data_IF_894598572841
#
_entry.id   IF_894598572841
#
_cell.length_a   1.000
_cell.length_b   1.000
_cell.length_c   1.000
_cell.angle_alpha   90.00
_cell.angle_beta   90.00
_cell.angle_gamma   90.00
#
_symmetry.space_group_name_H-M   'P 1'
#
loop_
_entity.id
_entity.type
_entity.pdbx_description
1 polymer ?
#
# COMPACT_ATOMS: atom_id res chain seq x y z
N UNK A 1 -50.40 -25.87 -3.80
CA UNK A 1 -51.01 -24.54 -2.93
C UNK A 1 -51.64 -23.53 -4.05
N UNK A 2 -52.62 -23.03 -3.55
CA UNK A 2 -53.83 -22.00 -3.91
C UNK A 2 -52.76 -20.89 -4.45
N UNK A 3 -52.52 -20.28 -5.72
CA UNK A 3 -51.41 -19.41 -6.40
C UNK A 3 -53.08 -18.20 -6.12
N UNK A 4 -53.15 -17.24 -5.11
CA UNK A 4 -53.66 -15.75 -4.91
C UNK A 4 -52.84 -15.16 -5.82
N UNK A 5 -53.54 -15.16 -7.49
CA UNK A 5 -53.08 -14.23 -8.21
C UNK A 5 -53.97 -13.09 -8.00
N UNK A 6 -53.96 -11.81 -8.09
CA UNK A 6 -54.33 -11.21 -8.78
C UNK A 6 -53.98 -10.62 -9.99
N UNK A 7 -55.09 -10.96 -10.69
CA UNK A 7 -54.48 -10.44 -11.98
C UNK A 7 -55.19 -8.67 -12.43
N UNK A 8 -54.21 -8.15 -13.05
CA UNK A 8 -54.63 -6.72 -13.16
C UNK A 8 -54.73 -6.73 -14.86
N UNK A 9 -55.89 -6.52 -15.11
CA UNK A 9 -56.07 -6.25 -16.48
C UNK A 9 -55.57 -5.11 -17.09
N UNK A 10 -55.23 -5.28 -17.79
CA UNK A 10 -54.35 -3.61 -19.28
C UNK A 10 -55.35 -2.40 -18.54
N UNK A 11 -55.14 -1.61 -17.83
CA UNK A 11 -56.21 -0.08 -17.84
C UNK A 11 -55.26 0.61 -18.47
N UNK A 12 -56.10 1.41 -19.78
CA UNK A 12 -55.12 2.53 -20.50
C UNK A 12 -55.02 3.32 -19.77
N UNK A 13 -54.10 4.46 -19.93
CA UNK A 13 -53.51 5.63 -19.22
C UNK A 13 -54.93 6.44 -18.87
N UNK A 14 -55.07 6.69 -17.32
CA UNK A 14 -56.04 7.25 -17.31
C UNK A 14 -56.02 9.04 -17.76
N UNK A 15 -57.12 9.51 -17.79
CA UNK A 15 -57.23 11.27 -18.23
C UNK A 15 -56.19 12.13 -17.25
N UNK A 16 -56.04 13.24 -16.98
CA UNK A 16 -55.66 14.04 -16.45
C UNK A 16 -56.56 13.90 -14.76
N UNK A 17 -55.77 13.85 -13.92
CA UNK A 17 -56.83 13.68 -12.51
C UNK A 17 -57.61 15.03 -12.50
N UNK A 18 -58.43 15.61 -11.55
CA UNK A 18 -58.75 17.18 -11.63
C UNK A 18 -57.70 17.43 -10.14
N UNK A 19 -58.00 18.77 -9.66
CA UNK A 19 -57.19 19.46 -9.48
C UNK A 19 -56.90 18.64 -7.31
N UNK A 20 -55.58 18.56 -6.93
CA UNK A 20 -55.70 17.25 -5.86
C UNK A 20 -56.29 15.82 -5.51
N UNK A 21 -55.79 15.43 -6.76
CA UNK A 21 -56.01 13.95 -7.19
C UNK A 21 -54.84 13.46 -7.55
N UNK A 22 -54.77 11.59 -7.18
CA UNK A 22 -53.47 11.21 -7.93
C UNK A 22 -54.28 9.93 -8.37
N UNK A 23 -54.27 9.55 -9.52
CA UNK A 23 -54.79 8.20 -9.90
C UNK A 23 -53.31 7.45 -10.52
N UNK A 24 -53.59 5.53 -10.08
CA UNK A 24 -52.38 4.93 -10.34
C UNK A 24 -53.37 3.45 -10.99
N UNK A 25 -52.36 2.62 -12.23
CA UNK A 25 -52.95 1.78 -12.84
C UNK A 25 -51.68 1.04 -13.47
N UNK A 26 -51.86 0.03 -13.67
CA UNK A 26 -51.07 -0.92 -14.39
C UNK A 26 -50.91 -0.98 -15.82
N UNK A 27 -50.04 -0.62 -16.31
CA UNK A 27 -49.45 -0.33 -17.71
C UNK A 27 -49.32 -1.67 -17.91
N UNK A 28 -49.91 -2.17 -19.08
CA UNK A 28 -49.54 -3.54 -19.74
C UNK A 28 -48.45 -3.45 -20.69
N UNK A 29 -47.96 -2.60 -21.27
CA UNK A 29 -46.91 -2.36 -22.37
C UNK A 29 -45.89 -2.60 -21.62
N UNK A 30 -45.63 -1.59 -20.42
CA UNK A 30 -44.22 -1.27 -20.06
C UNK A 30 -44.10 -2.50 -18.24
N UNK A 31 -45.18 -2.97 -18.80
CA UNK A 31 -45.33 -4.17 -17.05
C UNK A 31 -44.95 -3.11 -15.66
N UNK A 32 -45.63 -2.67 -15.71
CA UNK A 32 -45.38 -1.75 -14.10
C UNK A 32 -46.96 -0.84 -14.20
N UNK A 33 -46.60 -0.37 -12.84
CA UNK A 33 -47.62 0.01 -11.70
C UNK A 33 -47.26 2.03 -12.14
N UNK A 34 -48.07 2.44 -12.66
CA UNK A 34 -48.10 4.15 -12.68
C UNK A 34 -48.61 5.54 -11.72
N UNK A 35 -47.90 6.36 -11.54
CA UNK A 35 -49.27 7.17 -10.78
C UNK A 35 -49.46 8.65 -12.05
N UNK A 36 -50.86 9.01 -11.77
CA UNK A 36 -50.87 10.48 -12.40
C UNK A 36 -50.93 11.64 -11.45
N UNK A 37 -50.75 12.68 -11.79
CA UNK A 37 -51.21 13.59 -10.48
C UNK A 37 -52.16 14.50 -11.48
N UNK A 38 -52.61 15.60 -10.94
CA UNK A 38 -53.52 16.55 -11.31
C UNK A 38 -52.27 17.80 -12.63
N UNK A 39 -50.71 17.61 -12.64
CA UNK A 39 -50.68 17.96 -13.51
C UNK A 39 -50.39 17.00 -14.55
N UNK A 40 -51.29 16.08 -15.00
CA UNK A 40 -51.65 15.28 -16.39
C UNK A 40 -49.88 14.68 -16.23
N UNK A 41 -48.83 14.62 -15.69
CA UNK A 41 -47.80 13.91 -15.95
C UNK A 41 -48.32 12.06 -15.06
N UNK A 42 -47.84 11.41 -16.30
CA UNK A 42 -47.81 9.89 -15.94
C UNK A 42 -46.32 9.54 -15.24
N UNK A 43 -46.09 9.02 -14.10
CA UNK A 43 -45.07 8.69 -13.44
C UNK A 43 -45.21 7.12 -12.73
N UNK A 44 -44.35 6.66 -13.41
CA UNK A 44 -44.06 4.99 -13.11
C UNK A 44 -43.91 4.99 -11.12
N UNK A 45 -44.90 4.21 -10.29
CA UNK A 45 -45.15 4.01 -9.01
C UNK A 45 -43.84 3.12 -8.27
N UNK A 46 -42.69 4.04 -8.91
CA UNK A 46 -41.40 3.87 -7.73
C UNK A 46 -41.38 3.63 -6.81
N UNK A 47 -41.54 2.72 -5.66
CA UNK A 47 -41.66 3.10 -4.54
C UNK A 47 -40.06 2.82 -3.97
N UNK A 48 -39.43 3.64 -4.22
CA UNK A 48 -37.68 3.40 -3.64
C UNK A 48 -37.07 2.35 -4.57
N UNK A 49 -37.09 2.24 -5.67
CA UNK A 49 -35.90 1.55 -6.63
C UNK A 49 -35.95 -0.48 -5.98
N UNK A 50 -37.01 -0.88 -7.02
CA UNK A 50 -36.35 -1.98 -7.05
C UNK A 50 -35.49 -2.65 -8.53
N UNK A 51 -34.40 -2.15 -7.78
CA UNK A 51 -33.08 -1.95 -8.43
C UNK A 51 -33.18 -4.04 -8.43
N UNK A 52 -33.41 -4.41 -9.90
CA UNK A 52 -33.15 -5.56 -9.94
C UNK A 52 -31.86 -5.70 -10.65
N UNK A 53 -30.84 -5.02 -10.70
CA UNK A 53 -29.68 -4.46 -11.23
C UNK A 53 -29.26 -3.07 -11.02
N UNK A 54 -28.09 -2.43 -10.13
CA UNK A 54 -27.47 -1.59 -9.72
C UNK A 54 -26.19 -1.69 -10.98
N UNK A 55 -26.55 -0.54 -12.43
CA UNK A 55 -25.47 -0.27 -12.97
C UNK A 55 -24.03 1.01 -12.09
N UNK A 56 -24.45 1.50 -10.79
CA UNK A 56 -23.45 2.39 -10.59
C UNK A 56 -24.55 2.49 -8.89
N UNK A 57 -23.25 3.16 -7.73
CA UNK A 57 -23.67 3.77 -6.71
C UNK A 57 -23.54 5.34 -6.97
N UNK A 58 -25.04 5.93 -6.35
CA UNK A 58 -24.50 7.37 -6.69
C UNK A 58 -24.53 8.37 -5.13
N UNK A 59 -23.68 9.20 -5.09
CA UNK A 59 -23.74 9.96 -3.85
C UNK A 59 -24.09 11.41 -4.61
N UNK A 60 -25.05 12.30 -3.92
CA UNK A 60 -24.87 13.86 -3.92
C UNK A 60 -23.90 14.48 -3.53
N UNK A 61 -23.33 15.12 -4.15
CA UNK A 61 -22.58 15.85 -3.34
C UNK A 61 -22.08 17.32 -4.33
N UNK A 62 -21.33 18.45 -3.17
CA UNK A 62 -21.60 19.80 -3.53
C UNK A 62 -20.34 20.55 -3.31
N UNK A 63 -19.89 21.45 -4.33
CA UNK A 63 -18.74 21.76 -4.50
C UNK A 63 -18.55 23.41 -3.95
N UNK A 64 -17.75 23.66 -3.08
CA UNK A 64 -17.46 25.00 -2.52
C UNK A 64 -15.81 25.13 -2.65
N UNK A 65 -15.20 24.72 -3.77
CA UNK A 65 -13.70 24.95 -3.60
C UNK A 65 -13.32 26.11 -4.52
N UNK A 66 -14.70 27.47 -5.10
CA UNK A 66 -14.44 28.58 -5.74
C UNK A 66 -13.83 28.51 -7.11
N UNK A 67 -14.04 26.88 -7.56
CA UNK A 67 -14.11 26.86 -9.32
C UNK A 67 -15.08 26.00 -9.68
N UNK A 68 -15.76 26.00 -10.88
CA UNK A 68 -15.83 24.74 -11.32
C UNK A 68 -15.26 23.02 -11.39
N UNK A 69 -15.55 22.35 -10.98
CA UNK A 69 -15.07 21.15 -10.84
C UNK A 69 -15.57 20.11 -12.03
N UNK A 70 -14.63 20.16 -13.15
CA UNK A 70 -15.06 19.07 -14.33
C UNK A 70 -15.64 17.60 -14.15
N UNK A 71 -16.41 17.41 -15.47
CA UNK A 71 -16.96 15.86 -15.63
C UNK A 71 -15.37 15.26 -15.68
N UNK A 72 -15.67 13.77 -15.07
CA UNK A 72 -14.37 13.07 -14.52
C UNK A 72 -13.20 13.51 -13.56
N UNK A 73 -13.56 14.51 -13.11
CA UNK A 73 -12.77 14.82 -12.05
C UNK A 73 -13.11 13.52 -10.97
N UNK A 74 -11.54 12.83 -10.39
CA UNK A 74 -11.96 12.11 -9.01
C UNK A 74 -11.50 13.08 -8.12
N UNK A 75 -12.28 12.92 -6.82
CA UNK A 75 -12.86 13.59 -5.75
C UNK A 75 -12.70 12.67 -4.62
N UNK A 76 -12.58 14.03 -3.52
CA UNK A 76 -12.16 13.21 -2.06
C UNK A 76 -13.45 13.95 -1.45
N UNK A 77 -14.49 13.39 -0.28
CA UNK A 77 -14.96 14.31 0.67
C UNK A 77 -13.79 15.27 1.49
N UNK A 78 -13.63 16.20 1.41
CA UNK A 78 -13.22 17.20 1.97
C UNK A 78 -13.89 18.40 3.19
N UNK A 79 -15.23 17.67 3.68
CA UNK A 79 -16.40 18.07 4.68
C UNK A 79 -17.72 18.11 3.93
N UNK A 80 -18.00 18.53 5.03
CA UNK A 80 -19.73 18.97 4.72
C UNK A 80 -20.70 20.49 5.08
N UNK A 81 -21.37 20.54 4.16
CA UNK A 81 -22.51 21.70 4.68
C UNK A 81 -23.91 21.16 4.41
N UNK A 82 -25.08 21.59 4.81
CA UNK A 82 -26.25 21.36 4.33
C UNK A 82 -27.08 19.82 4.12
N UNK A 83 -26.22 19.05 5.23
CA UNK A 83 -26.47 17.38 4.78
C UNK A 83 -26.05 16.58 3.54
N UNK A 84 -25.23 17.48 2.89
CA UNK A 84 -24.09 17.26 2.03
C UNK A 84 -22.91 17.03 2.14
N UNK A 85 -22.07 15.75 1.60
CA UNK A 85 -20.53 16.02 1.45
C UNK A 85 -20.55 17.07 0.60
N UNK A 86 -19.28 17.71 1.12
CA UNK A 86 -18.33 18.56 0.31
C UNK A 86 -17.34 17.94 -0.31
N UNK A 87 -16.79 18.00 -1.76
CA UNK A 87 -15.79 17.32 -2.26
C UNK A 87 -14.89 18.31 -2.93
N UNK A 88 -13.20 17.64 -3.31
CA UNK A 88 -12.54 18.33 -3.38
C UNK A 88 -11.38 17.67 -4.50
N UNK A 89 -10.65 18.20 -5.22
CA UNK A 89 -9.95 16.86 -6.53
C UNK A 89 -8.56 16.20 -5.74
N UNK A 90 -9.11 14.99 -6.12
CA UNK A 90 -8.22 13.83 -5.34
C UNK A 90 -6.70 13.78 -5.90
N UNK A 91 -5.53 13.83 -5.24
CA UNK A 91 -4.30 13.55 -6.24
C UNK A 91 -3.29 12.79 -5.64
N UNK A 92 -2.84 11.67 -6.12
CA UNK A 92 -1.48 10.28 -5.63
C UNK A 92 -0.64 10.81 -4.56
N UNK A 93 -0.09 12.37 -4.52
CA UNK A 93 1.79 12.85 -4.56
C UNK A 93 0.75 13.20 -3.10
N UNK A 94 -0.32 13.23 -2.36
CA UNK A 94 -0.81 14.12 -0.80
C UNK A 94 -1.56 12.91 -0.67
N UNK A 95 -1.46 13.25 1.19
CA UNK A 95 -2.28 11.95 1.99
C UNK A 95 -3.64 12.29 1.79
N UNK A 96 -3.35 13.43 2.00
CA UNK A 96 -5.19 14.07 2.38
C UNK A 96 -5.97 14.08 1.33
N UNK A 97 -5.37 13.92 -0.08
CA UNK A 97 -6.21 13.58 -1.29
C UNK A 97 -5.94 12.46 -1.64
N UNK A 98 -5.18 11.56 -0.87
CA UNK A 98 -5.20 9.88 -2.01
C UNK A 98 -6.75 9.18 -1.15
N UNK A 99 -5.51 8.81 0.62
CA UNK A 99 -6.19 8.46 1.51
C UNK A 99 -7.91 8.21 1.56
N UNK A 100 -8.27 9.58 1.17
CA UNK A 100 -10.50 9.72 1.44
C UNK A 100 -10.66 9.85 -0.22
N UNK A 101 -10.29 9.20 -0.85
CA UNK A 101 -10.62 9.45 -2.69
C UNK A 101 -11.61 8.68 -2.52
N UNK A 102 -13.09 9.21 -3.16
CA UNK A 102 -14.01 8.75 -2.76
C UNK A 102 -15.15 8.61 -3.98
N UNK A 103 -14.82 9.18 -5.21
CA UNK A 103 -15.61 8.62 -6.57
C UNK A 103 -14.91 9.32 -7.48
N UNK A 104 -15.61 9.63 -8.93
CA UNK A 104 -15.70 10.57 -10.26
C UNK A 104 -17.24 11.19 -10.31
N UNK A 105 -16.37 12.19 -10.68
CA UNK A 105 -18.10 13.68 -10.88
C UNK A 105 -18.82 12.90 -12.42
N UNK A 106 -19.79 12.72 -12.15
CA UNK A 106 -20.33 12.54 -13.26
C UNK A 106 -21.17 13.86 -14.51
N UNK A 107 -20.61 14.83 -13.93
CA UNK A 107 -20.96 15.91 -14.62
C UNK A 107 -20.24 17.39 -14.15
N UNK A 108 -19.79 17.78 -14.81
CA UNK A 108 -19.61 19.51 -14.14
C UNK A 108 -20.33 20.23 -12.77
N UNK A 109 -19.93 20.53 -11.99
CA UNK A 109 -20.28 21.14 -11.20
C UNK A 109 -19.45 22.10 -10.46
N UNK A 110 -20.46 23.75 -11.04
CA UNK A 110 -19.93 24.68 -10.82
C UNK A 110 -19.96 24.76 -9.48
N UNK A 111 -19.11 26.03 -8.95
CA UNK A 111 -19.06 26.68 -7.60
C UNK A 111 -20.42 26.80 -7.04
N UNK A 112 -20.30 26.59 -5.19
CA UNK A 112 -21.88 26.41 -4.81
C UNK A 112 -23.08 25.48 -5.30
N UNK A 113 -22.50 24.69 -6.54
CA UNK A 113 -23.40 23.97 -7.13
C UNK A 113 -23.38 22.69 -6.10
N UNK A 114 -24.62 21.44 -6.60
CA UNK A 114 -24.60 20.61 -6.65
C UNK A 114 -24.47 19.35 -7.65
N UNK A 115 -24.22 18.55 -7.41
CA UNK A 115 -24.00 17.32 -8.54
C UNK A 115 -24.22 15.91 -8.12
N UNK A 116 -23.55 14.90 -9.15
CA UNK A 116 -23.60 13.31 -8.69
C UNK A 116 -21.74 13.11 -8.53
N UNK A 117 -21.55 12.60 -7.86
CA UNK A 117 -20.43 11.46 -8.09
C UNK A 117 -21.13 10.00 -8.17
N UNK A 118 -20.14 9.25 -9.00
CA UNK A 118 -19.78 7.60 -9.08
C UNK A 118 -19.01 7.32 -8.31
N UNK A 119 -19.74 6.45 -7.10
CA UNK A 119 -18.94 6.26 -6.48
C UNK A 119 -18.39 4.59 -6.62
N UNK A 120 -18.99 3.87 -7.11
CA UNK A 120 -18.88 2.70 -7.54
C UNK A 120 -19.75 2.36 -8.96
N UNK A 121 -19.21 1.70 -10.13
CA UNK A 121 -19.76 1.63 -11.09
C UNK A 121 -19.50 2.00 -12.05
N UNK A 122 -20.83 2.37 -13.57
CA UNK A 122 -20.37 2.89 -14.65
C UNK A 122 -20.90 4.69 -14.67
N UNK A 123 -19.31 4.82 -15.04
CA UNK A 123 -19.49 6.35 -15.29
C UNK A 123 -19.47 6.22 -16.76
N UNK A 124 -20.24 7.05 -17.48
CA UNK A 124 -20.91 6.79 -18.70
C UNK A 124 -20.40 8.51 -19.99
N UNK A 125 -20.36 8.26 -20.95
CA UNK A 125 -20.59 9.41 -21.60
C UNK A 125 -19.56 11.03 -21.65
N UNK A 126 -18.09 9.91 -21.04
CA UNK A 126 -16.77 10.33 -20.82
C UNK A 126 -16.10 9.97 -22.38
N UNK A 127 -15.11 11.01 -22.38
CA UNK A 127 -13.77 10.79 -23.23
C UNK A 127 -12.82 10.03 -22.62
N UNK A 128 -12.44 8.95 -23.23
CA UNK A 128 -11.75 7.59 -23.10
C UNK A 128 -11.00 7.52 -24.30
N UNK A 129 -10.81 8.10 -25.51
CA UNK A 129 -10.19 7.83 -26.53
C UNK A 129 -8.71 7.96 -26.29
N UNK A 130 -8.06 8.53 -25.44
CA UNK A 130 -6.76 8.23 -24.93
C UNK A 130 -6.24 6.69 -24.25
N UNK A 131 -7.45 5.53 -23.75
CA UNK A 131 -7.44 4.22 -22.94
C UNK A 131 -7.65 3.28 -24.11
N UNK A 132 -7.15 2.16 -23.76
CA UNK A 132 -7.54 1.27 -24.71
C UNK A 132 -8.70 0.44 -23.46
N UNK A 133 -9.87 -0.10 -24.32
CA UNK A 133 -10.48 -0.96 -23.37
C UNK A 133 -9.79 -2.17 -22.49
N UNK A 134 -10.39 -2.20 -21.47
CA UNK A 134 -9.56 -3.10 -20.24
C UNK A 134 -8.73 -2.25 -20.05
N UNK A 135 -7.91 -1.46 -20.17
CA UNK A 135 -7.07 -0.87 -19.45
C UNK A 135 -7.30 -0.76 -18.03
N UNK A 136 -6.33 -0.58 -16.63
CA UNK A 136 -6.50 0.05 -15.33
C UNK A 136 -6.46 1.15 -15.45
N UNK A 137 -7.44 2.24 -14.48
CA UNK A 137 -6.75 3.79 -14.27
C UNK A 137 -6.46 3.75 -12.91
N UNK A 138 -5.87 4.60 -12.77
CA UNK A 138 -5.05 5.19 -11.27
C UNK A 138 -5.26 6.18 -11.35
N UNK A 139 -4.86 6.99 -9.56
CA UNK A 139 -5.21 8.17 -9.49
C UNK A 139 -3.98 8.93 -9.66
N UNK A 140 -3.71 10.04 -10.36
CA UNK A 140 -2.71 10.70 -10.90
C UNK A 140 -1.66 11.55 -10.08
N UNK A 141 -0.92 11.27 -9.88
CA UNK A 141 0.32 11.80 -8.87
C UNK A 141 0.76 13.42 -9.30
N UNK A 142 0.29 13.64 -10.52
CA UNK A 142 1.05 15.23 -11.16
C UNK A 142 -0.50 15.66 -11.87
N UNK A 143 -1.71 15.51 -11.58
CA UNK A 143 -2.70 16.27 -12.19
C UNK A 143 -3.78 16.04 -11.22
N UNK A 144 -4.09 17.24 -10.56
CA UNK A 144 -5.44 17.14 -9.57
C UNK A 144 -6.50 16.47 -10.37
N UNK A 145 -7.71 15.68 -9.62
CA UNK A 145 -8.64 15.09 -10.20
C UNK A 145 -8.61 14.34 -11.52
N UNK A 146 -7.27 13.94 -11.85
CA UNK A 146 -7.05 13.13 -13.06
C UNK A 146 -6.88 11.65 -13.07
N UNK A 147 -6.97 11.04 -13.88
CA UNK A 147 -6.28 9.66 -14.22
C UNK A 147 -5.11 9.30 -15.14
N UNK A 148 -4.75 7.98 -14.64
CA UNK A 148 -3.42 7.74 -14.96
C UNK A 148 -3.60 6.28 -15.29
N UNK A 149 -3.19 5.83 -16.54
CA UNK A 149 -2.85 4.17 -17.02
C UNK A 149 -1.35 4.09 -16.40
N UNK A 150 -0.13 4.70 -15.98
CA UNK A 150 1.03 4.45 -15.22
C UNK A 150 0.52 4.09 -13.44
N UNK A 151 1.04 2.90 -13.59
CA UNK A 151 0.49 2.46 -11.94
C UNK A 151 1.56 3.77 -11.41
N UNK A 152 1.00 3.90 -10.35
CA UNK A 152 1.67 5.35 -9.42
C UNK A 152 2.64 4.16 -8.69
N UNK A 153 3.76 4.84 -8.12
CA UNK A 153 4.87 4.21 -7.33
C UNK A 153 5.00 4.78 -5.94
N UNK A 154 5.48 4.33 -5.16
CA UNK A 154 6.26 5.43 -3.97
C UNK A 154 6.79 6.41 -4.36
N UNK A 155 7.44 7.55 -3.78
CA UNK A 155 6.23 8.22 -2.22
C UNK A 155 4.93 8.26 -2.76
N UNK A 156 4.74 8.06 -4.15
CA UNK A 156 3.06 8.54 -4.66
C UNK A 156 2.32 7.50 -4.36
N UNK A 157 1.08 7.34 -3.92
CA UNK A 157 -0.22 6.50 -3.17
C UNK A 157 -0.71 5.93 -4.26
N UNK A 158 -0.88 4.44 -4.31
CA UNK A 158 -1.61 3.70 -5.30
C UNK A 158 -2.93 3.67 -4.98
N UNK A 159 -3.25 4.59 -5.47
CA UNK A 159 -5.40 4.47 -5.69
C UNK A 159 -5.45 4.01 -7.03
N UNK A 160 -6.20 2.80 -6.83
CA UNK A 160 -7.19 2.14 -7.93
C UNK A 160 -7.87 3.10 -8.19
N UNK A 161 -8.50 2.88 -9.61
CA UNK A 161 -9.68 3.60 -9.73
C UNK A 161 -10.74 3.43 -10.40
N UNK A 162 -10.54 2.08 -11.47
CA UNK A 162 -11.11 1.78 -12.17
C UNK A 162 -10.31 0.98 -13.19
N UNK A 163 -11.61 0.29 -14.58
CA UNK A 163 -11.42 0.17 -15.31
C UNK A 163 -11.97 0.73 -16.71
N UNK A 164 -11.52 0.97 -17.78
CA UNK A 164 -12.09 1.05 -19.21
C UNK A 164 -12.59 0.23 -19.52
N UNK A 165 -14.25 0.38 -20.05
CA UNK A 165 -15.25 -0.58 -20.25
C UNK A 165 -15.23 -0.52 -21.65
N UNK A 166 -15.16 0.89 -22.47
CA UNK A 166 -15.23 1.16 -23.84
C UNK A 166 -14.93 2.77 -23.93
N UNK A 167 -14.11 2.57 -25.13
CA UNK A 167 -12.90 3.47 -25.72
C UNK A 167 -13.62 4.66 -26.62
N UNK A 168 -13.75 5.81 -26.13
CA UNK A 168 -14.81 6.67 -26.90
C UNK A 168 -14.36 8.12 -26.63
N UNK A 169 -14.40 8.93 -27.68
CA UNK A 169 -14.70 10.28 -27.44
C UNK A 169 -15.68 10.90 -26.75
N UNK A 170 -16.76 10.42 -26.86
CA UNK A 170 -17.99 11.02 -26.20
C UNK A 170 -18.73 9.81 -25.71
N UNK A 171 -18.80 8.83 -25.87
CA UNK A 171 -19.81 7.64 -25.01
C UNK A 171 -18.70 6.41 -24.32
N UNK A 172 -17.58 6.97 -23.97
CA UNK A 172 -16.37 6.35 -23.52
C UNK A 172 -17.36 6.14 -21.58
N UNK A 173 -16.98 4.59 -21.51
CA UNK A 173 -17.16 4.32 -19.92
C UNK A 173 -16.32 3.77 -19.22
N UNK A 174 -16.56 4.02 -17.90
CA UNK A 174 -15.33 3.97 -17.19
C UNK A 174 -16.24 3.15 -15.86
N UNK A 175 -15.39 2.03 -15.82
CA UNK A 175 -16.13 1.08 -14.58
C UNK A 175 -15.51 1.19 -13.35
N UNK A 176 -16.07 2.74 -12.38
CA UNK A 176 -15.58 3.00 -11.38
C UNK A 176 -15.65 2.02 -10.32
N UNK A 177 -14.26 1.67 -9.53
CA UNK A 177 -13.77 1.15 -8.36
C UNK A 177 -12.91 1.76 -7.64
N UNK A 178 -13.08 2.77 -6.84
CA UNK A 178 -12.05 3.46 -5.48
C UNK A 178 -11.42 2.20 -4.99
N UNK A 179 -9.98 1.91 -4.68
CA UNK A 179 -9.60 1.42 -3.77
C UNK A 179 -8.55 2.13 -3.64
N UNK A 180 -8.36 2.43 -2.14
CA UNK A 180 -7.30 3.46 -1.84
C UNK A 180 -6.18 2.78 -0.88
N UNK A 181 -4.68 2.95 -1.26
CA UNK A 181 -3.93 1.96 -1.03
C UNK A 181 -3.66 2.20 0.30
N UNK A 182 -2.86 1.44 1.33
CA UNK A 182 -2.45 1.70 2.56
C UNK A 182 -1.30 1.87 2.97
N UNK A 183 -0.93 2.71 4.06
CA UNK A 183 0.19 3.03 4.41
C UNK A 183 0.76 2.40 5.53
N UNK A 184 2.16 1.87 5.50
CA UNK A 184 2.65 0.64 7.11
C UNK A 184 1.69 1.14 7.96
N UNK A 185 1.78 2.43 8.14
CA UNK A 185 2.14 3.40 9.49
C UNK A 185 0.35 3.33 10.07
N UNK A 186 -0.91 3.04 9.03
CA UNK A 186 -1.97 2.93 8.81
C UNK A 186 -2.96 1.69 9.43
N UNK A 187 -1.54 0.30 8.94
CA UNK A 187 -2.26 -0.90 9.97
C UNK A 187 -2.17 -0.97 11.20
N UNK A 188 -3.56 -1.57 11.52
CA UNK A 188 -4.09 -1.27 13.01
C UNK A 188 -2.67 -2.39 13.88
N UNK A 189 -2.01 -2.74 13.83
CA UNK A 189 -0.68 -3.43 14.49
C UNK A 189 0.74 -3.15 14.41
N UNK A 190 0.68 -1.76 13.68
CA UNK A 190 1.83 -1.06 12.90
C UNK A 190 1.77 0.21 14.56
N UNK A 191 2.95 0.31 14.53
CA UNK A 191 3.42 1.77 15.62
C UNK A 191 4.82 2.37 15.04
N UNK A 192 4.67 3.09 14.21
CA UNK A 192 5.96 3.68 13.80
C UNK A 192 6.50 5.46 14.30
N UNK A 193 7.46 5.32 15.13
CA UNK A 193 7.45 6.85 15.05
C UNK A 193 8.98 7.37 14.95
N UNK A 194 9.11 8.30 14.47
CA UNK A 194 10.85 9.00 14.05
C UNK A 194 11.47 8.25 13.66
N UNK A 195 11.05 7.89 12.37
CA UNK A 195 11.98 6.92 11.34
C UNK A 195 13.32 7.51 11.17
N UNK A 196 14.32 6.29 11.59
CA UNK A 196 15.38 6.51 11.15
C UNK A 196 16.62 5.63 10.48
N UNK A 197 17.82 6.01 9.37
CA UNK A 197 18.04 4.85 8.84
C UNK A 197 18.75 3.90 9.67
N UNK A 198 18.93 2.23 9.36
CA UNK A 198 19.23 1.13 9.77
C UNK A 198 17.95 0.94 10.87
N UNK A 199 16.53 0.91 10.89
CA UNK A 199 15.70 0.87 11.92
C UNK A 199 14.75 -0.74 10.90
N UNK A 200 14.48 -1.76 11.54
CA UNK A 200 14.03 -2.72 10.94
C UNK A 200 11.91 -2.55 11.68
N UNK A 201 10.83 -3.18 11.42
CA UNK A 201 9.47 -3.55 12.00
C UNK A 201 10.31 -5.06 12.82
N UNK A 202 10.01 -4.65 13.66
CA UNK A 202 9.85 -5.85 15.08
C UNK A 202 8.85 -6.22 15.83
N UNK A 203 8.31 -7.16 16.17
CA UNK A 203 7.13 -7.35 16.82
C UNK A 203 7.48 -7.62 18.54
N UNK A 204 6.69 -7.09 19.11
CA UNK A 204 6.82 -6.82 20.67
C UNK A 204 6.02 -7.35 20.98
N UNK A 205 6.21 -8.50 21.72
CA UNK A 205 5.08 -8.98 22.38
C UNK A 205 4.42 -8.90 23.75
N UNK A 206 4.76 -7.72 24.51
CA UNK A 206 4.43 -7.01 25.25
C UNK A 206 2.99 -5.90 25.01
N UNK A 207 3.43 -5.64 23.84
CA UNK A 207 2.32 -4.93 23.44
C UNK A 207 1.51 -5.45 22.13
N UNK A 208 2.04 -6.76 21.92
CA UNK A 208 1.19 -6.97 20.47
C UNK A 208 1.38 -6.54 19.00
N UNK A 209 2.14 -5.63 19.18
CA UNK A 209 2.86 -4.60 17.70
C UNK A 209 3.83 -4.88 17.19
N UNK A 210 4.09 -4.32 16.25
CA UNK A 210 5.20 -4.07 14.91
C UNK A 210 5.66 -2.66 15.06
N UNK A 211 6.90 -2.71 16.38
CA UNK A 211 7.85 -1.55 16.34
C UNK A 211 8.65 -0.80 15.54
N UNK A 212 8.95 0.41 14.96
CA UNK A 212 10.32 0.38 14.08
C UNK A 212 11.73 0.45 15.22
N UNK A 213 12.48 -0.16 15.45
CA UNK A 213 13.54 -0.47 16.18
C UNK A 213 15.04 -0.75 15.42
N UNK A 214 15.95 0.44 15.84
CA UNK A 214 17.21 0.15 15.35
C UNK A 214 18.02 -1.27 15.73
N UNK A 215 18.82 -2.06 14.16
CA UNK A 215 18.98 -3.09 14.71
C UNK A 215 20.03 -2.94 14.44
N UNK A 216 21.06 -3.17 15.67
CA UNK A 216 22.39 -3.14 15.35
C UNK A 216 22.62 -4.75 15.17
N UNK A 217 23.18 -4.92 13.91
CA UNK A 217 23.81 -5.33 13.07
C UNK A 217 25.51 -5.98 13.88
N UNK A 218 25.74 -6.77 14.90
CA UNK A 218 26.82 -7.22 15.42
C UNK A 218 27.94 -6.86 14.42
N UNK A 219 28.83 -6.44 14.57
CA UNK A 219 30.06 -6.22 13.67
C UNK A 219 30.02 -7.34 12.81
N UNK A 220 30.18 -7.74 11.31
CA UNK A 220 30.59 -8.63 10.99
C UNK A 220 31.97 -9.24 11.07
N UNK A 221 32.00 -10.43 11.97
CA UNK A 221 32.71 -10.98 12.30
C UNK A 221 33.65 -11.46 11.23
N UNK A 222 34.49 -11.40 11.00
CA UNK A 222 35.37 -11.84 9.62
C UNK A 222 36.58 -12.45 10.02
N UNK A 223 35.69 -13.99 9.61
CA UNK A 223 37.02 -15.25 10.01
C UNK A 223 37.46 -15.33 9.09
N UNK A 224 39.06 -14.92 9.77
CA UNK A 224 40.19 -14.58 8.75
C UNK A 224 41.29 -16.05 9.64
N UNK A 225 42.03 -16.52 8.50
CA UNK A 225 43.18 -17.76 8.56
C UNK A 225 44.24 -17.23 8.10
N UNK A 226 45.81 -17.12 9.02
CA UNK A 226 46.70 -17.13 8.76
C UNK A 226 47.37 -18.40 9.23
N UNK A 227 48.63 -18.17 7.57
CA UNK A 227 49.63 -19.36 8.00
C UNK A 227 51.56 -18.14 7.91
N UNK A 228 51.55 -19.00 9.00
CA UNK A 228 52.92 -18.39 9.31
C UNK A 228 54.23 -19.71 9.46
N UNK A 229 55.21 -19.62 8.90
CA UNK A 229 56.56 -20.27 8.82
C UNK A 229 57.45 -19.89 9.83
N UNK A 230 57.74 -19.97 10.61
CA UNK A 230 58.39 -19.71 12.10
C UNK A 230 59.78 -19.04 11.56
N UNK A 231 60.40 -17.95 11.54
CA UNK A 231 61.65 -17.57 11.41
C UNK A 231 62.56 -17.14 12.59
N UNK A 232 63.91 -16.93 12.54
CA UNK A 232 64.71 -16.95 13.58
C UNK A 232 64.08 -15.96 14.96
N UNK A 233 63.44 -14.59 14.49
CA UNK A 233 63.04 -13.43 15.26
C UNK A 233 61.83 -14.28 15.73
N UNK A 234 60.81 -14.96 15.36
CA UNK A 234 60.11 -15.29 15.84
C UNK A 234 60.17 -16.10 17.02
N UNK A 235 60.99 -16.98 16.90
CA UNK A 235 61.49 -17.71 17.99
C UNK A 235 62.13 -17.01 18.82
N UNK A 236 62.76 -16.26 18.55
CA UNK A 236 63.73 -15.15 19.66
C UNK A 236 62.96 -14.41 20.62
N UNK A 237 61.51 -14.07 19.92
CA UNK A 237 60.65 -13.21 20.64
C UNK A 237 59.20 -13.92 20.87
N UNK A 238 59.39 -15.36 21.08
CA UNK A 238 58.62 -16.52 21.15
C UNK A 238 56.84 -15.68 20.88
N UNK A 239 57.43 -15.83 19.74
CA UNK A 239 55.52 -14.43 19.53
C UNK A 239 55.45 -14.35 17.90
N UNK A 240 54.11 -14.38 17.72
CA UNK A 240 53.80 -13.98 16.02
C UNK A 240 53.09 -13.30 16.11
N UNK A 241 52.80 -11.93 15.13
CA UNK A 241 52.23 -10.54 14.92
C UNK A 241 50.87 -11.09 13.93
N UNK A 242 49.77 -10.54 14.30
CA UNK A 242 48.33 -11.44 13.55
C UNK A 242 48.07 -10.14 12.22
N UNK A 243 47.57 -10.18 11.70
CA UNK A 243 47.11 -9.25 10.46
C UNK A 243 45.94 -7.96 11.10
N UNK A 244 45.74 -8.05 11.82
CA UNK A 244 44.46 -7.89 12.43
C UNK A 244 44.18 -8.13 14.30
N UNK A 245 43.79 -6.95 15.17
CA UNK A 245 43.52 -7.41 16.09
C UNK A 245 42.05 -8.35 16.47
N UNK A 246 42.25 -9.56 16.73
CA UNK A 246 40.93 -10.62 17.02
C UNK A 246 40.05 -9.76 17.62
N UNK A 247 38.92 -9.76 17.81
CA UNK A 247 37.25 -9.26 18.30
C UNK A 247 37.16 -10.10 19.64
N UNK A 248 37.87 -11.34 19.95
CA UNK A 248 37.66 -11.95 21.16
C UNK A 248 39.08 -12.69 21.26
N UNK A 249 39.86 -12.32 21.95
CA UNK A 249 41.45 -12.88 22.25
C UNK A 249 41.00 -15.10 22.28
N UNK A 250 39.96 -14.95 23.29
CA UNK A 250 39.78 -16.20 23.85
C UNK A 250 38.96 -16.93 22.60
N UNK A 251 38.65 -16.76 21.58
CA UNK A 251 38.50 -17.31 20.25
C UNK A 251 39.28 -17.89 19.27
N UNK A 252 40.20 -16.73 19.52
CA UNK A 252 41.72 -17.18 18.80
C UNK A 252 42.54 -18.82 18.59
N UNK A 253 42.05 -20.01 17.31
CA UNK A 253 42.86 -20.72 17.18
C UNK A 253 43.89 -21.07 16.74
N UNK A 254 45.27 -21.96 17.59
CA UNK A 254 46.40 -21.95 17.10
C UNK A 254 46.37 -23.39 16.96
N UNK A 255 46.81 -23.71 15.43
CA UNK A 255 47.40 -25.23 15.04
C UNK A 255 48.74 -24.97 15.02
N UNK A 256 49.67 -26.08 15.24
CA UNK A 256 50.76 -26.39 14.73
C UNK A 256 51.07 -27.61 13.79
N UNK A 257 51.13 -27.13 12.57
CA UNK A 257 50.92 -27.96 10.82
C UNK A 257 51.93 -29.05 11.00
N UNK A 258 50.85 -30.26 11.56
CA UNK A 258 51.65 -31.63 11.69
C UNK A 258 52.20 -31.70 13.27
N UNK A 259 51.30 -31.15 13.96
CA UNK A 259 51.70 -31.24 15.49
C UNK A 259 50.47 -31.41 16.09
N UNK A 260 50.15 -31.20 17.17
CA UNK A 260 49.12 -31.67 18.11
C UNK A 260 48.29 -30.09 18.05
N UNK A 261 47.10 -30.10 18.21
CA UNK A 261 46.06 -29.24 19.08
C UNK A 261 46.53 -28.20 19.92
N UNK A 262 46.31 -27.19 19.86
CA UNK A 262 47.18 -25.97 21.14
C UNK A 262 45.84 -25.46 21.85
N UNK A 263 45.74 -25.29 22.98
CA UNK A 263 44.65 -24.73 24.08
C UNK A 263 45.11 -23.30 24.36
N UNK A 264 44.54 -22.41 24.19
CA UNK A 264 44.12 -21.07 24.23
C UNK A 264 44.24 -21.26 26.01
N UNK A 265 45.31 -20.29 26.65
CA UNK A 265 45.60 -19.51 27.56
C UNK A 265 46.33 -20.69 28.37
N UNK A 266 47.01 -21.91 28.04
CA UNK A 266 47.30 -23.34 27.86
C UNK A 266 48.99 -23.43 27.60
N UNK A 267 48.62 -23.44 26.35
CA UNK A 267 49.75 -23.47 25.21
C UNK A 267 50.29 -22.27 24.89
N UNK A 268 49.16 -21.29 24.54
CA UNK A 268 49.51 -19.73 24.30
C UNK A 268 48.79 -18.87 24.62
N UNK A 269 48.65 -17.52 24.40
CA UNK A 269 47.95 -16.47 24.41
C UNK A 269 47.63 -15.30 23.60
N UNK A 270 46.69 -14.36 23.77
CA UNK A 270 46.91 -13.76 22.42
C UNK A 270 46.47 -12.14 23.32
N UNK A 271 47.20 -11.27 22.88
CA UNK A 271 46.52 -9.93 23.22
C UNK A 271 47.05 -8.97 22.58
N UNK A 272 45.77 -8.38 22.09
CA UNK A 272 46.06 -7.34 20.59
C UNK A 272 46.05 -8.15 19.34
N UNK A 273 46.87 -7.99 18.76
CA UNK A 273 47.08 -8.57 17.37
C UNK A 273 48.32 -9.43 17.93
N UNK A 274 49.19 -9.51 18.98
CA UNK A 274 50.19 -10.54 19.37
C UNK A 274 49.57 -12.27 19.45
N UNK A 275 50.23 -13.33 18.89
CA UNK A 275 50.07 -14.22 19.74
C UNK A 275 51.50 -14.76 20.08
N UNK A 276 51.44 -15.02 21.39
CA UNK A 276 52.90 -15.54 22.79
C UNK A 276 52.93 -16.84 22.84
N UNK A 277 53.93 -17.32 22.75
CA UNK A 277 53.88 -18.95 23.49
C UNK A 277 55.39 -18.72 24.53
N UNK A 278 55.10 -17.37 25.06
CA UNK A 278 56.26 -17.25 26.03
C UNK A 278 56.00 -17.80 26.77
N UNK A 279 56.78 -18.34 27.73
CA UNK A 279 56.60 -19.36 29.53
C UNK A 279 55.31 -20.17 29.08
N UNK A 280 54.76 -20.62 28.36
CA UNK A 280 53.85 -21.63 28.24
C UNK A 280 54.51 -22.77 27.69
N UNK A 281 53.73 -24.55 27.79
CA UNK A 281 53.86 -25.64 27.41
C UNK A 281 54.87 -25.60 26.06
N UNK A 282 54.14 -24.14 25.00
CA UNK A 282 55.51 -24.82 23.40
C UNK A 282 56.26 -23.83 23.22
N UNK A 283 56.75 -23.36 24.54
CA UNK A 283 57.96 -22.55 24.51
C UNK A 283 59.12 -23.67 24.68
N UNK A 284 60.01 -23.45 23.59
CA UNK A 284 61.52 -24.47 23.46
C UNK A 284 60.57 -25.81 22.78
N UNK A 285 59.33 -25.91 22.21
CA UNK A 285 59.10 -26.99 21.26
C UNK A 285 59.10 -26.52 19.64
N UNK A 286 58.74 -25.15 19.86
CA UNK A 286 58.40 -24.32 18.63
C UNK A 286 59.99 -23.97 18.10
N UNK A 287 60.18 -24.41 16.42
CA UNK A 287 61.61 -24.22 15.78
C UNK A 287 61.54 -23.48 14.44
N UNK A 288 62.35 -22.56 13.97
CA UNK A 288 62.89 -22.20 12.30
C UNK A 288 62.20 -23.06 11.61
N UNK A 289 61.47 -22.84 10.95
CA UNK A 289 61.04 -23.34 9.87
C UNK A 289 59.05 -24.09 10.44
N UNK A 290 58.87 -24.08 11.61
CA UNK A 290 57.57 -24.56 11.67
C UNK A 290 56.11 -23.70 11.05
N UNK A 291 55.54 -24.37 11.33
CA UNK A 291 53.74 -23.59 10.43
C UNK A 291 53.22 -23.59 11.25
N UNK A 292 52.31 -22.59 11.38
CA UNK A 292 51.14 -21.94 12.17
C UNK A 292 50.25 -21.58 11.56
N UNK A 293 48.99 -22.26 11.87
CA UNK A 293 47.69 -22.15 11.35
C UNK A 293 46.72 -21.17 12.37
N UNK A 294 46.97 -20.07 12.28
CA UNK A 294 45.82 -19.22 13.50
C UNK A 294 44.68 -18.81 12.58
N UNK A 295 43.01 -19.28 13.67
CA UNK A 295 42.07 -18.91 12.78
C UNK A 295 41.21 -17.51 14.19
N UNK A 296 41.01 -16.71 13.38
CA UNK A 296 40.03 -15.81 14.31
C UNK A 296 39.52 -14.90 13.93
N UNK A 297 38.87 -14.23 14.28
CA UNK A 297 37.05 -13.07 14.25
C UNK A 297 37.76 -11.60 14.38
N UNK A 298 38.14 -10.95 13.43
CA UNK A 298 37.99 -9.51 13.35
C UNK A 298 37.02 -8.79 13.11
#
# INVERSE_FOLDING_TARGET
MSDSKIRFNGIQEPETPAANRVYLWYDEDDQIFKIKRDNGVAEPLVGGTIVANTEKLLCVVRNQTGATLPKKTVVYISGATGNRPLVSKSQASSEMGSSKTFGILQQDILHNGTGYCVVEGQLTGVDTSMFSEGQMLWLSPTVAGGLTTTKPSAPDHLVFCGYVVRSHITDGIIEVKIQNGFELQELHNVAINGVTNGQALVYESSTQLWKNQTISIPPSNVYTVEYFTLDALNISSSSITLSHTPTDSSSVTLDVVSGSAQVYGEDYTVSLNVLSWDATPLYGILDVGDKLRVTYTR
#
